data_IF_172306707575
#
_entry.id   IF_172306707575
#
_cell.length_a   1.000
_cell.length_b   1.000
_cell.length_c   1.000
_cell.angle_alpha   90.00
_cell.angle_beta   90.00
_cell.angle_gamma   90.00
#
_symmetry.space_group_name_H-M   'P 1'
#
loop_
_entity.id
_entity.type
_entity.pdbx_description
1 polymer ?
#
# COMPACT_ATOMS: atom_id res chain seq x y z
N UNK A 1 -40.29 -30.54 54.67
CA UNK A 1 -41.05 -30.51 53.40
C UNK A 1 -39.92 -30.79 52.49
N UNK A 2 -40.00 -32.25 51.96
CA UNK A 2 -39.61 -32.93 50.77
C UNK A 2 -38.23 -33.02 50.04
N UNK A 3 -37.20 -33.64 49.85
CA UNK A 3 -37.16 -35.42 50.19
C UNK A 3 -36.09 -35.49 49.61
N UNK A 4 -35.42 -36.89 50.01
CA UNK A 4 -33.92 -37.20 49.70
C UNK A 4 -33.36 -37.55 48.25
N UNK A 5 -32.59 -37.19 48.00
CA UNK A 5 -31.80 -38.20 46.97
C UNK A 5 -30.64 -38.22 46.83
N UNK A 6 -29.92 -39.52 46.86
CA UNK A 6 -28.24 -39.89 47.54
C UNK A 6 -27.59 -40.35 46.27
N UNK A 7 -26.37 -39.77 46.10
CA UNK A 7 -25.53 -40.88 45.22
C UNK A 7 -25.34 -41.38 43.59
N UNK A 8 -24.09 -41.62 42.92
CA UNK A 8 -23.03 -41.42 43.30
C UNK A 8 -22.13 -41.35 42.47
N UNK A 9 -19.88 -41.55 42.63
CA UNK A 9 -19.31 -41.47 41.86
C UNK A 9 -18.98 -41.87 40.18
N UNK A 10 -18.21 -40.97 39.48
CA UNK A 10 -17.62 -41.55 38.28
C UNK A 10 -16.03 -41.25 38.48
N UNK A 11 -15.18 -41.78 38.38
CA UNK A 11 -13.49 -41.87 38.24
C UNK A 11 -13.41 -41.39 36.86
N UNK A 12 -12.71 -40.29 36.71
CA UNK A 12 -11.91 -39.79 34.84
C UNK A 12 -10.77 -40.88 35.38
N UNK A 13 -10.54 -42.00 34.24
CA UNK A 13 -9.49 -42.66 33.83
C UNK A 13 -8.25 -41.71 33.11
N UNK A 14 -7.46 -41.08 33.78
CA UNK A 14 -6.24 -40.44 33.26
C UNK A 14 -6.00 -41.45 32.02
N UNK A 15 -6.11 -41.12 30.82
CA UNK A 15 -5.18 -42.11 29.93
C UNK A 15 -3.54 -41.66 29.91
N UNK A 16 -2.72 -42.36 30.20
CA UNK A 16 -1.04 -42.13 30.12
C UNK A 16 -1.04 -42.66 28.44
N UNK A 17 -0.79 -41.50 27.48
CA UNK A 17 0.10 -41.25 26.15
C UNK A 17 1.56 -41.57 26.71
N UNK A 18 2.04 -42.57 25.62
CA UNK A 18 2.98 -43.27 25.83
C UNK A 18 4.28 -41.73 24.99
N UNK A 19 5.37 -41.98 26.05
CA UNK A 19 6.49 -40.79 26.37
C UNK A 19 7.42 -41.19 24.74
N UNK A 20 7.27 -40.91 23.81
CA UNK A 20 8.05 -41.12 22.82
C UNK A 20 7.48 -40.12 21.26
N UNK A 21 8.55 -38.66 21.23
CA UNK A 21 8.67 -38.14 20.09
C UNK A 21 9.66 -37.34 20.82
N UNK A 22 11.14 -37.58 20.99
CA UNK A 22 12.02 -36.11 21.34
C UNK A 22 11.80 -34.81 20.07
N UNK A 23 11.67 -33.81 19.80
CA UNK A 23 12.14 -33.05 19.23
C UNK A 23 13.20 -33.18 19.12
N UNK A 24 13.85 -33.62 17.86
CA UNK A 24 15.26 -33.58 18.06
C UNK A 24 15.64 -32.35 17.10
N UNK A 25 15.17 -31.49 16.20
CA UNK A 25 15.27 -30.37 15.14
C UNK A 25 14.58 -29.39 16.13
N UNK A 26 14.92 -28.86 17.28
CA UNK A 26 14.91 -27.40 17.55
C UNK A 26 16.65 -26.73 16.55
N UNK A 27 16.08 -25.72 16.25
CA UNK A 27 17.59 -25.10 15.72
C UNK A 27 18.34 -24.67 17.04
N UNK A 28 19.89 -25.30 17.29
CA UNK A 28 20.63 -24.43 18.24
C UNK A 28 20.41 -23.08 18.32
N UNK A 29 19.90 -22.28 19.01
CA UNK A 29 20.09 -20.52 18.87
C UNK A 29 21.68 -20.23 19.41
N UNK A 30 22.44 -20.79 18.52
CA UNK A 30 23.74 -19.99 18.64
C UNK A 30 23.78 -18.46 18.14
N UNK A 31 24.21 -17.59 19.30
CA UNK A 31 24.08 -16.20 19.27
C UNK A 31 24.18 -15.70 17.66
N UNK A 32 23.68 -15.02 17.27
CA UNK A 32 23.82 -14.71 15.81
C UNK A 32 24.86 -13.71 15.83
N UNK A 33 26.02 -13.80 14.72
CA UNK A 33 27.37 -13.28 14.59
C UNK A 33 26.50 -11.99 14.52
N UNK A 34 27.41 -10.70 15.35
CA UNK A 34 26.83 -9.53 15.06
C UNK A 34 27.69 -8.70 13.59
N UNK A 35 27.10 -8.43 12.49
CA UNK A 35 28.03 -8.13 11.28
C UNK A 35 28.64 -7.14 11.42
N UNK A 36 29.44 -7.93 10.50
CA UNK A 36 31.16 -6.42 10.86
C UNK A 36 30.36 -5.18 10.37
N UNK A 37 31.09 -4.04 11.08
CA UNK A 37 31.10 -3.02 10.47
C UNK A 37 31.33 -2.47 8.88
N UNK A 38 32.36 -3.50 8.39
CA UNK A 38 32.75 -3.19 6.82
C UNK A 38 31.09 -3.84 6.22
N UNK A 39 30.62 -5.08 6.47
CA UNK A 39 29.49 -5.20 5.87
C UNK A 39 28.16 -4.40 5.77
N UNK A 40 28.11 -3.52 7.41
CA UNK A 40 27.11 -2.42 7.19
C UNK A 40 27.24 -1.30 6.28
N UNK A 41 28.46 -1.01 6.42
CA UNK A 41 28.85 0.37 5.19
C UNK A 41 28.77 -0.38 3.99
N UNK A 42 28.89 -1.69 3.25
CA UNK A 42 28.59 -2.18 2.05
C UNK A 42 27.41 -1.97 1.83
N UNK A 43 26.41 -2.76 2.57
CA UNK A 43 24.95 -2.41 1.90
C UNK A 43 24.80 -0.71 2.25
N UNK A 44 24.97 -0.05 3.14
CA UNK A 44 24.76 1.63 2.77
C UNK A 44 25.35 2.35 1.51
N UNK A 45 26.39 1.72 1.25
CA UNK A 45 27.00 2.02 -0.16
C UNK A 45 26.96 1.61 -1.45
N UNK A 46 25.97 0.41 -1.32
CA UNK A 46 25.15 -0.30 -2.19
C UNK A 46 23.75 0.22 -2.34
N UNK A 47 23.34 1.07 -1.39
CA UNK A 47 21.93 2.18 -1.10
C UNK A 47 22.24 3.59 -1.70
N UNK A 48 23.45 3.81 -1.82
CA UNK A 48 23.85 5.25 -2.04
C UNK A 48 23.96 5.12 -3.61
N UNK A 49 24.18 3.89 -4.28
CA UNK A 49 24.84 3.84 -5.28
C UNK A 49 23.28 3.97 -6.13
N UNK A 50 22.29 2.93 -5.73
CA UNK A 50 21.04 2.77 -6.05
C UNK A 50 20.22 4.29 -6.28
N UNK A 51 20.27 5.38 -5.08
CA UNK A 51 19.69 6.24 -4.83
C UNK A 51 20.37 7.46 -6.26
N UNK A 52 21.67 7.35 -6.10
CA UNK A 52 22.22 7.95 -7.11
C UNK A 52 21.94 7.50 -8.63
N UNK A 53 21.62 6.08 -9.00
CA UNK A 53 21.08 5.92 -10.10
C UNK A 53 20.09 6.45 -10.29
N UNK A 54 19.19 6.22 -9.29
CA UNK A 54 17.60 6.87 -8.90
C UNK A 54 17.33 8.40 -9.75
N UNK A 55 18.33 9.37 -8.54
CA UNK A 55 18.69 10.79 -8.38
C UNK A 55 19.15 11.24 -10.11
N UNK A 56 19.99 10.54 -10.86
CA UNK A 56 19.97 11.27 -11.99
C UNK A 56 19.27 10.56 -13.21
N UNK A 57 18.21 10.24 -13.12
CA UNK A 57 16.72 9.50 -13.72
C UNK A 57 15.53 10.56 -13.67
N UNK A 58 16.05 11.00 -11.99
CA UNK A 58 14.36 11.86 -11.41
C UNK A 58 15.17 13.30 -11.65
N UNK A 59 16.53 13.69 -11.55
CA UNK A 59 16.58 15.14 -11.64
C UNK A 59 16.72 15.49 -13.32
N UNK A 60 16.10 15.35 -13.60
CA UNK A 60 16.37 15.56 -15.10
C UNK A 60 16.14 17.35 -15.14
N UNK A 61 17.18 18.24 -16.57
CA UNK A 61 16.38 19.56 -16.43
C UNK A 61 15.15 19.84 -16.87
N UNK A 62 14.27 20.89 -16.30
CA UNK A 62 12.92 21.43 -16.22
C UNK A 62 12.45 20.90 -17.64
N UNK A 63 12.88 21.61 -18.68
CA UNK A 63 12.56 21.59 -19.76
C UNK A 63 12.49 20.55 -20.61
N UNK A 64 12.79 19.13 -19.84
CA UNK A 64 13.22 18.07 -20.32
C UNK A 64 12.36 16.56 -19.77
N UNK A 65 11.08 17.83 -18.62
CA UNK A 65 10.39 16.71 -18.08
C UNK A 65 8.95 16.75 -18.58
N UNK A 66 8.10 15.96 -18.13
CA UNK A 66 6.58 15.33 -18.83
C UNK A 66 6.15 16.66 -18.42
N UNK A 67 5.46 17.08 -19.41
CA UNK A 67 5.00 18.53 -19.33
C UNK A 67 3.24 18.37 -20.36
N UNK A 68 2.73 19.40 -20.77
CA UNK A 68 1.63 19.95 -21.56
C UNK A 68 2.34 19.22 -23.04
N UNK A 69 3.36 19.60 -23.53
CA UNK A 69 4.14 20.20 -24.58
C UNK A 69 5.49 18.50 -24.54
N UNK A 70 6.12 17.79 -23.35
CA UNK A 70 6.46 16.89 -23.30
C UNK A 70 5.76 15.99 -22.68
N UNK A 71 5.57 14.65 -23.85
CA UNK A 71 4.91 13.34 -23.56
C UNK A 71 5.88 12.53 -22.36
N UNK A 72 4.80 11.87 -20.82
CA UNK A 72 4.93 11.43 -20.26
C UNK A 72 5.40 9.35 -21.22
N UNK A 73 6.13 8.72 -20.62
CA UNK A 73 6.61 7.33 -20.85
C UNK A 73 4.95 6.43 -20.21
N UNK A 74 5.05 5.86 -21.45
CA UNK A 74 4.45 4.68 -21.66
C UNK A 74 3.68 3.98 -20.35
N UNK A 75 2.55 3.48 -20.56
CA UNK A 75 2.19 2.52 -18.97
C UNK A 75 2.88 1.27 -18.95
N UNK A 76 3.77 0.72 -19.96
CA UNK A 76 4.67 -0.17 -19.85
C UNK A 76 5.82 0.35 -18.80
N UNK A 77 5.85 1.48 -18.54
CA UNK A 77 7.15 1.91 -17.37
C UNK A 77 6.49 1.21 -15.95
N UNK A 78 5.43 1.96 -15.99
CA UNK A 78 5.19 1.52 -14.48
C UNK A 78 4.31 0.32 -14.17
N UNK A 79 4.10 -0.14 -15.10
CA UNK A 79 3.80 -1.66 -15.11
C UNK A 79 4.72 -2.74 -14.82
N UNK A 80 6.10 -2.48 -15.89
CA UNK A 80 7.26 -3.38 -15.43
C UNK A 80 7.72 -3.24 -13.90
N UNK A 81 8.18 -1.08 -13.85
CA UNK A 81 8.39 -1.27 -12.15
C UNK A 81 7.36 -1.88 -11.42
N UNK A 82 5.79 -2.09 -11.22
CA UNK A 82 5.16 -2.84 -10.21
C UNK A 82 5.10 -4.25 -10.54
N UNK A 83 4.95 -4.50 -11.30
CA UNK A 83 5.10 -6.19 -12.39
C UNK A 83 6.72 -6.82 -11.20
N UNK A 84 8.08 -5.54 -11.11
CA UNK A 84 9.26 -6.16 -10.76
C UNK A 84 9.04 -5.98 -9.18
N UNK A 85 8.60 -5.10 -8.64
CA UNK A 85 7.97 -5.16 -7.64
C UNK A 85 7.59 -6.50 -7.16
N UNK A 86 6.68 -6.65 -7.15
CA UNK A 86 5.65 -7.39 -6.20
C UNK A 86 6.48 -8.84 -6.86
N UNK A 87 6.74 -9.10 -7.84
CA UNK A 87 7.48 -10.61 -7.84
C UNK A 87 8.81 -10.30 -7.02
N UNK A 88 9.86 -9.54 -7.06
CA UNK A 88 11.12 -9.38 -6.21
C UNK A 88 10.38 -9.27 -4.57
N UNK A 89 9.33 -9.17 -4.13
CA UNK A 89 8.99 -9.02 -2.49
C UNK A 89 9.36 -10.78 -2.20
N UNK A 90 8.55 -12.19 -2.87
CA UNK A 90 8.71 -13.09 -2.45
C UNK A 90 9.83 -13.88 -3.04
N UNK A 91 10.82 -13.50 -4.05
CA UNK A 91 12.21 -13.70 -3.63
C UNK A 91 12.97 -12.95 -3.04
N UNK A 92 13.08 -12.27 -2.30
CA UNK A 92 13.38 -11.43 -1.21
C UNK A 92 13.52 -12.27 -0.06
N UNK A 93 11.98 -12.73 -0.06
CA UNK A 93 11.68 -13.10 1.21
C UNK A 93 12.81 -14.44 1.58
N UNK A 94 12.13 -15.43 0.64
CA UNK A 94 12.95 -16.62 0.43
C UNK A 94 14.18 -16.07 0.36
N UNK A 95 14.93 -15.24 -0.25
CA UNK A 95 16.39 -15.30 -0.37
C UNK A 95 16.88 -14.61 1.17
N UNK A 96 15.75 -14.20 1.95
CA UNK A 96 16.09 -13.53 3.35
C UNK A 96 16.22 -14.43 4.37
N UNK A 97 15.19 -15.57 4.47
CA UNK A 97 15.35 -16.62 5.20
C UNK A 97 16.04 -17.62 5.12
N UNK A 98 16.60 -18.19 4.07
CA UNK A 98 16.87 -19.01 3.26
C UNK A 98 18.58 -18.76 3.64
N UNK A 99 18.96 -17.60 3.53
CA UNK A 99 20.67 -16.99 3.41
C UNK A 99 21.06 -16.06 4.27
N UNK A 100 20.62 -14.77 4.46
CA UNK A 100 20.66 -14.08 4.89
C UNK A 100 20.59 -14.08 6.64
N UNK A 101 19.54 -14.41 7.11
CA UNK A 101 18.88 -14.65 8.19
C UNK A 101 19.50 -15.90 9.01
N UNK A 102 19.88 -16.62 8.39
CA UNK A 102 20.58 -17.93 9.14
C UNK A 102 22.28 -17.13 9.65
N UNK A 103 22.66 -16.16 9.09
CA UNK A 103 24.45 -16.02 8.99
C UNK A 103 24.39 -14.46 9.57
N UNK A 104 23.49 -13.55 9.83
CA UNK A 104 23.23 -12.43 10.07
C UNK A 104 22.05 -11.66 10.70
N UNK A 105 22.50 -10.90 12.21
CA UNK A 105 21.72 -9.88 11.95
C UNK A 105 20.77 -9.39 11.55
N UNK A 106 20.31 -9.21 10.79
CA UNK A 106 19.73 -8.13 9.37
C UNK A 106 19.33 -6.50 9.85
N UNK A 107 18.81 -6.39 11.50
CA UNK A 107 18.36 -4.79 11.90
C UNK A 107 19.34 -4.98 11.84
N UNK A 108 20.30 -5.48 12.65
CA UNK A 108 21.78 -4.71 12.74
C UNK A 108 22.48 -4.29 11.48
N UNK A 109 22.49 -5.24 10.61
CA UNK A 109 23.02 -5.20 9.28
C UNK A 109 23.04 -3.97 8.34
N UNK A 110 21.47 -4.09 8.42
CA UNK A 110 20.77 -2.79 7.63
C UNK A 110 20.44 -1.01 8.10
N UNK A 111 21.01 -0.92 9.34
CA UNK A 111 20.77 -0.01 10.61
C UNK A 111 21.36 1.11 9.22
N UNK A 112 22.37 1.38 9.33
CA UNK A 112 22.88 2.41 8.50
C UNK A 112 21.49 3.12 7.66
N UNK A 113 21.78 1.98 6.56
CA UNK A 113 21.07 1.69 5.56
C UNK A 113 19.53 2.53 5.56
N UNK A 114 18.97 1.96 6.26
CA UNK A 114 17.67 2.39 6.71
C UNK A 114 17.63 4.04 7.38
N UNK A 115 18.73 4.07 8.16
CA UNK A 115 18.94 5.68 8.77
C UNK A 115 19.75 6.58 7.51
N UNK A 116 19.78 6.14 6.74
CA UNK A 116 20.33 6.91 5.56
C UNK A 116 19.12 7.28 4.66
N UNK A 117 18.62 5.88 4.50
CA UNK A 117 17.25 6.21 3.27
C UNK A 117 16.03 7.39 4.26
N UNK A 118 15.96 6.84 5.13
CA UNK A 118 14.98 7.61 5.84
C UNK A 118 15.19 9.51 6.01
N UNK A 119 16.50 9.45 6.94
CA UNK A 119 16.98 11.15 6.84
C UNK A 119 17.06 11.86 5.32
N UNK A 120 17.68 10.89 3.89
CA UNK A 120 16.97 11.02 2.33
C UNK A 120 16.01 11.46 1.88
N UNK A 121 15.06 10.47 2.48
CA UNK A 121 13.69 10.76 2.23
C UNK A 121 13.01 12.04 2.70
N UNK A 122 13.68 12.51 3.99
CA UNK A 122 12.40 13.69 4.84
C UNK A 122 13.74 14.86 4.42
N UNK A 123 14.95 14.33 3.24
CA UNK A 123 15.49 16.05 2.98
C UNK A 123 14.72 16.37 1.38
N UNK A 124 14.18 14.93 0.84
CA UNK A 124 14.13 14.73 -0.75
C UNK A 124 12.58 15.30 -0.52
N UNK A 125 11.73 15.08 0.71
CA UNK A 125 10.41 15.65 0.63
C UNK A 125 10.19 17.06 1.51
N UNK A 126 10.85 17.67 2.14
CA UNK A 126 10.97 18.88 2.59
C UNK A 126 11.32 19.92 1.17
N UNK A 127 12.52 19.55 0.33
CA UNK A 127 12.70 20.10 -0.94
C UNK A 127 11.63 20.15 -1.62
N UNK A 128 10.46 19.11 -2.08
CA UNK A 128 9.46 19.44 -2.67
C UNK A 128 8.33 20.43 -1.96
N UNK A 129 8.42 20.16 -0.87
CA UNK A 129 7.12 21.21 0.07
C UNK A 129 7.87 22.89 -0.34
N UNK A 130 9.58 22.71 -0.13
CA UNK A 130 9.88 24.07 -0.30
C UNK A 130 9.50 24.72 -1.62
N UNK A 131 9.43 23.91 -2.62
CA UNK A 131 9.72 24.36 -4.12
C UNK A 131 8.05 24.39 -4.06
N UNK A 132 7.37 23.84 -3.93
CA UNK A 132 5.71 23.57 -3.62
C UNK A 132 4.94 25.43 -3.47
N UNK A 133 6.07 24.85 -2.60
CA UNK A 133 5.55 26.80 -1.63
C UNK A 133 6.25 28.13 -2.31
N UNK A 134 7.50 28.11 -2.51
CA UNK A 134 7.92 28.96 -3.52
C UNK A 134 7.13 29.37 -4.89
N UNK A 135 6.90 27.91 -5.45
CA UNK A 135 5.93 28.25 -6.40
C UNK A 135 4.43 29.08 -6.50
N UNK A 136 4.27 28.74 -5.39
CA UNK A 136 2.74 29.17 -4.61
C UNK A 136 2.63 31.13 -4.42
N UNK A 137 4.18 31.06 -3.89
CA UNK A 137 4.42 32.49 -2.91
C UNK A 137 4.94 33.57 -3.69
N UNK A 138 6.33 32.85 -4.38
CA UNK A 138 6.61 33.58 -5.35
C UNK A 138 7.06 33.48 -6.93
N UNK A 139 6.28 32.57 -7.17
CA UNK A 139 6.07 32.19 -9.14
C UNK A 139 5.00 32.76 -9.41
N UNK A 140 3.82 32.67 -8.57
CA UNK A 140 2.47 33.28 -8.88
C UNK A 140 1.47 31.85 -9.55
N UNK A 141 2.21 30.61 -8.96
CA UNK A 141 1.32 29.40 -9.31
C UNK A 141 0.18 29.52 -8.31
N UNK A 142 -1.17 29.57 -9.32
CA UNK A 142 -2.32 29.45 -9.14
C UNK A 142 -2.94 28.51 -7.66
N UNK A 143 -3.88 28.90 -6.21
CA UNK A 143 -3.78 28.32 -5.48
C UNK A 143 -5.07 26.97 -5.85
N UNK A 144 -5.88 27.61 -6.73
CA UNK A 144 -7.09 26.48 -7.00
C UNK A 144 -7.04 27.53 -9.13
N UNK A 145 -7.21 26.35 -9.85
CA UNK A 145 -8.16 26.46 -10.99
C UNK A 145 -7.17 26.26 -11.70
N UNK A 146 -5.93 25.40 -12.11
CA UNK A 146 -4.77 25.55 -12.89
C UNK A 146 -4.70 24.11 -13.71
N UNK A 147 -5.80 24.28 -15.46
CA UNK A 147 -6.25 23.37 -16.20
C UNK A 147 -4.48 23.41 -17.23
N UNK A 148 -3.64 24.70 -16.84
CA UNK A 148 -2.86 25.13 -17.91
C UNK A 148 -1.44 24.81 -17.54
N UNK A 149 -0.85 24.28 -16.70
CA UNK A 149 0.43 24.00 -15.82
C UNK A 149 0.88 25.69 -16.04
N UNK A 150 0.84 26.11 -15.25
CA UNK A 150 1.66 27.81 -15.19
C UNK A 150 3.19 27.62 -15.02
N UNK A 151 4.07 28.08 -15.76
CA UNK A 151 5.07 28.22 -15.67
C UNK A 151 6.17 28.65 -14.85
N UNK A 152 5.77 28.24 -13.23
CA UNK A 152 6.12 28.13 -11.74
C UNK A 152 6.89 27.30 -11.53
N UNK A 153 7.35 26.41 -12.31
CA UNK A 153 8.31 25.02 -12.11
C UNK A 153 7.10 24.20 -11.32
N UNK A 154 6.00 24.15 -11.10
CA UNK A 154 5.21 23.31 -9.96
C UNK A 154 5.41 21.73 -10.90
N UNK A 155 4.80 21.59 -11.84
CA UNK A 155 5.41 20.67 -12.55
C UNK A 155 6.67 19.58 -12.65
N UNK A 156 7.94 20.48 -12.64
CA UNK A 156 8.90 19.71 -12.02
C UNK A 156 9.17 19.02 -11.32
N UNK A 157 8.64 19.92 -9.60
CA UNK A 157 8.32 18.82 -8.59
C UNK A 157 7.31 18.17 -8.53
N UNK A 158 6.19 17.83 -9.06
CA UNK A 158 5.47 16.94 -9.26
C UNK A 158 5.94 15.86 -9.96
N UNK A 159 6.62 15.66 -10.45
CA UNK A 159 7.41 14.66 -11.60
C UNK A 159 8.35 14.26 -10.33
N UNK A 160 9.07 14.82 -9.37
CA UNK A 160 10.36 14.07 -8.70
C UNK A 160 9.22 13.62 -8.15
N UNK A 161 7.87 14.37 -7.57
CA UNK A 161 7.30 13.66 -6.41
C UNK A 161 6.56 12.27 -7.32
N UNK A 162 6.30 12.05 -8.38
CA UNK A 162 5.89 10.72 -9.54
C UNK A 162 7.13 10.01 -8.94
N UNK A 163 8.20 10.31 -9.42
CA UNK A 163 9.67 9.31 -9.09
C UNK A 163 9.71 8.79 -7.71
N UNK A 164 9.67 9.82 -7.03
CA UNK A 164 9.51 9.33 -5.48
C UNK A 164 8.94 8.34 -5.36
N UNK A 165 7.52 8.28 -5.74
CA UNK A 165 6.87 6.85 -5.47
C UNK A 165 7.41 5.50 -5.61
N UNK A 166 8.12 5.46 -6.83
CA UNK A 166 9.20 4.41 -6.79
C UNK A 166 10.27 3.99 -5.81
N UNK A 167 10.95 5.27 -5.35
CA UNK A 167 11.83 4.91 -4.55
C UNK A 167 10.95 4.42 -2.94
N UNK A 168 10.04 5.01 -2.41
CA UNK A 168 9.63 4.66 -1.54
C UNK A 168 8.73 2.76 -1.40
N UNK A 169 9.22 2.06 -2.72
CA UNK A 169 9.23 0.78 -3.00
C UNK A 169 10.55 0.13 -1.96
N UNK A 170 11.65 0.61 -1.39
CA UNK A 170 12.24 0.48 -0.96
C UNK A 170 11.86 0.48 0.57
N UNK A 171 11.00 1.02 1.35
CA UNK A 171 10.15 0.81 2.16
C UNK A 171 9.99 -0.96 2.61
N UNK A 172 9.12 -1.65 1.69
CA UNK A 172 8.60 -2.84 1.83
C UNK A 172 10.02 -4.09 1.50
N UNK A 173 10.98 -3.31 0.69
CA UNK A 173 12.24 -4.10 0.90
C UNK A 173 12.77 -4.36 2.18
N UNK A 174 12.83 -2.99 2.90
CA UNK A 174 13.44 -2.79 4.33
C UNK A 174 12.61 -3.88 4.89
N UNK A 175 11.29 -4.02 4.93
CA UNK A 175 10.34 -4.78 6.03
C UNK A 175 10.75 -6.46 5.70
N UNK A 176 10.58 -6.71 4.15
CA UNK A 176 10.70 -7.80 3.96
C UNK A 176 12.38 -8.28 4.44
N UNK A 177 13.22 -7.82 4.25
CA UNK A 177 15.31 -7.99 4.32
C UNK A 177 14.67 -8.07 6.03
N UNK A 178 14.09 -7.17 7.08
CA UNK A 178 14.38 -7.40 8.58
C UNK A 178 13.23 -8.67 9.06
N UNK A 179 12.32 -9.39 7.91
CA UNK A 179 11.60 -10.41 7.96
C UNK A 179 10.65 -10.05 8.67
N UNK A 180 10.20 -9.10 8.83
CA UNK A 180 9.38 -7.87 9.56
C UNK A 180 7.46 -8.12 8.47
N UNK A 181 7.35 -9.78 8.16
CA UNK A 181 6.15 -9.20 6.99
C UNK A 181 4.57 -9.10 7.49
N UNK A 182 4.89 -8.52 8.92
CA UNK A 182 3.73 -8.24 9.59
C UNK A 182 3.50 -6.73 9.36
N UNK A 183 4.68 -6.05 8.89
CA UNK A 183 4.26 -4.73 8.39
C UNK A 183 3.93 -4.71 6.79
N UNK A 184 4.36 -5.29 6.29
CA UNK A 184 4.12 -5.36 4.82
C UNK A 184 2.33 -6.14 4.34
N UNK A 185 1.53 -5.48 4.83
CA UNK A 185 0.34 -5.49 4.86
C UNK A 185 -0.33 -5.11 3.47
N UNK A 186 -1.36 -5.63 3.44
CA UNK A 186 -2.44 -5.06 2.68
C UNK A 186 -2.73 -4.11 2.05
N UNK A 187 -2.97 -3.17 3.40
CA UNK A 187 -2.90 -1.86 3.16
C UNK A 187 -1.38 -1.12 2.60
N UNK A 188 -0.76 -1.86 3.14
CA UNK A 188 0.99 -1.29 2.71
C UNK A 188 0.76 -1.30 1.35
N UNK A 189 0.72 -2.59 0.52
CA UNK A 189 1.04 -2.83 -0.55
C UNK A 189 -0.12 -2.09 -1.56
N UNK A 190 -1.20 -2.30 -1.57
CA UNK A 190 -2.35 -1.90 -2.35
C UNK A 190 -2.08 -0.26 -2.16
N UNK A 191 -1.54 0.56 -1.13
CA UNK A 191 -0.75 2.03 -0.62
C UNK A 191 0.02 2.20 -2.33
N UNK A 192 0.93 1.63 -1.83
CA UNK A 192 2.10 1.48 -2.83
C UNK A 192 2.12 1.47 -3.79
N UNK A 193 1.28 0.65 -4.65
CA UNK A 193 0.66 -0.10 -6.06
C UNK A 193 -0.09 1.15 -6.73
N UNK A 194 -1.26 1.21 -6.26
CA UNK A 194 -2.18 2.47 -6.22
C UNK A 194 -1.77 3.35 -6.63
N UNK A 195 -1.08 4.07 -5.99
CA UNK A 195 -0.48 5.46 -6.00
C UNK A 195 0.39 5.73 -6.94
N UNK A 196 1.16 4.91 -7.33
CA UNK A 196 2.25 4.23 -8.70
C UNK A 196 1.68 4.80 -9.39
N UNK A 197 0.62 3.98 -9.83
CA UNK A 197 -0.61 3.86 -10.85
C UNK A 197 -1.17 5.10 -10.86
N UNK A 198 -1.84 5.92 -9.94
CA UNK A 198 -2.62 7.14 -9.98
C UNK A 198 -1.32 8.62 -9.92
N UNK A 199 -0.79 8.56 -9.59
CA UNK A 199 0.44 9.64 -9.96
C UNK A 199 0.74 9.17 -11.74
N UNK A 200 1.13 8.10 -12.18
CA UNK A 200 1.07 7.88 -13.70
C UNK A 200 0.06 8.58 -14.44
N UNK A 201 -0.91 7.69 -14.06
CA UNK A 201 -2.20 8.42 -15.09
C UNK A 201 -2.51 9.62 -14.45
N UNK A 202 -2.70 10.44 -13.64
CA UNK A 202 -2.75 12.21 -13.18
C UNK A 202 -2.14 12.72 -14.15
N UNK A 203 -0.86 12.09 -14.15
CA UNK A 203 0.45 12.72 -15.21
C UNK A 203 0.50 12.72 -16.48
N UNK A 204 -0.17 11.37 -16.96
CA UNK A 204 -0.99 11.00 -18.42
C UNK A 204 -1.80 12.13 -18.32
N UNK A 205 -2.49 11.87 -17.74
CA UNK A 205 -4.29 12.65 -18.49
C UNK A 205 -4.05 14.06 -18.30
N UNK A 206 -3.13 14.82 -17.30
CA UNK A 206 -3.12 16.24 -16.80
C UNK A 206 -1.95 16.16 -15.83
N UNK A 207 -0.98 16.65 -17.42
CA UNK A 207 0.49 16.93 -16.63
C UNK A 207 0.34 18.47 -15.92
N UNK A 208 0.25 18.79 -14.51
CA UNK A 208 0.57 19.95 -13.87
C UNK A 208 -0.54 20.24 -13.45
N UNK A 209 -0.84 21.49 -12.73
CA UNK A 209 -1.84 22.20 -12.51
C UNK A 209 -2.30 21.89 -11.30
N UNK A 210 -3.36 21.82 -10.50
CA UNK A 210 -3.84 21.80 -9.64
C UNK A 210 -3.51 20.20 -8.69
N UNK A 211 -2.84 19.59 -9.31
CA UNK A 211 -2.06 17.77 -8.88
C UNK A 211 -1.20 18.73 -7.65
N UNK A 212 -0.55 19.68 -7.85
CA UNK A 212 0.68 20.09 -6.87
C UNK A 212 0.13 20.01 -5.33
N UNK A 213 -1.42 20.24 -4.79
CA UNK A 213 -2.39 20.03 -3.78
C UNK A 213 -1.77 18.97 -3.06
N UNK A 214 -2.06 17.76 -4.14
CA UNK A 214 -1.93 17.01 -3.64
C UNK A 214 -0.48 16.04 -2.96
N UNK A 215 0.51 16.76 -3.98
CA UNK A 215 1.81 16.57 -3.99
C UNK A 215 2.43 17.31 -2.61
N UNK A 216 1.72 18.61 -2.88
CA UNK A 216 2.48 18.90 -1.41
C UNK A 216 1.82 18.71 -0.10
N UNK A 217 0.86 18.50 0.22
CA UNK A 217 0.12 17.75 1.21
C UNK A 217 0.96 16.55 1.25
N UNK A 218 0.94 15.86 0.80
CA UNK A 218 1.34 14.25 0.75
C UNK A 218 3.15 14.44 1.20
N UNK A 219 3.85 15.22 0.55
CA UNK A 219 5.52 15.48 0.80
C UNK A 219 5.49 15.60 2.38
N UNK A 220 4.59 16.79 2.89
CA UNK A 220 4.50 17.06 4.02
C UNK A 220 4.29 16.10 4.88
N UNK A 221 3.48 15.22 4.73
CA UNK A 221 3.20 13.64 5.78
C UNK A 221 4.26 13.26 5.76
N UNK A 222 5.36 12.70 4.58
CA UNK A 222 6.57 12.00 4.40
C UNK A 222 7.46 12.56 5.38
N UNK A 223 7.60 13.63 5.33
CA UNK A 223 8.34 14.16 5.78
C UNK A 223 8.36 13.88 7.30
N UNK A 224 6.70 14.28 8.02
CA UNK A 224 6.40 13.51 9.20
C UNK A 224 6.68 12.04 9.56
N UNK A 225 6.58 11.24 8.37
CA UNK A 225 6.48 9.94 8.38
C UNK A 225 7.72 9.60 8.45
N UNK A 226 8.85 9.85 7.24
CA UNK A 226 10.23 9.50 7.65
C UNK A 226 10.70 10.48 8.59
N UNK A 227 10.72 11.00 9.25
CA UNK A 227 11.04 11.70 10.56
C UNK A 227 10.88 11.06 11.62
N UNK A 228 9.89 10.27 11.83
CA UNK A 228 9.42 9.52 12.90
C UNK A 228 9.85 7.97 12.74
N UNK A 229 10.24 7.87 11.30
CA UNK A 229 10.93 6.49 11.12
C UNK A 229 12.03 6.56 11.82
N UNK A 230 13.43 7.62 11.36
CA UNK A 230 14.56 7.88 11.31
C UNK A 230 14.91 7.87 13.02
N UNK A 231 13.25 8.72 13.70
CA UNK A 231 13.86 8.84 15.08
C UNK A 231 13.92 7.27 15.80
N UNK A 232 12.50 6.86 15.44
CA UNK A 232 12.49 5.79 16.27
C UNK A 232 13.60 4.39 15.36
N UNK A 233 14.21 4.46 14.90
CA UNK A 233 15.02 3.91 14.20
C UNK A 233 16.83 4.53 15.53
N UNK A 234 16.68 5.69 15.86
CA UNK A 234 17.42 5.70 16.60
C UNK A 234 17.06 5.73 18.21
N UNK A 235 15.88 5.01 18.67
CA UNK A 235 15.07 4.51 19.82
C UNK A 235 14.96 6.01 20.50
N UNK A 236 14.67 6.97 19.67
CA UNK A 236 14.65 8.30 20.25
C UNK A 236 12.87 8.17 20.40
N UNK A 237 12.30 8.69 21.61
CA UNK A 237 10.73 8.35 22.32
C UNK A 237 10.15 8.82 21.54
N UNK A 238 8.48 8.91 20.44
CA UNK A 238 8.11 9.80 19.57
C UNK A 238 6.81 9.48 19.99
N UNK A 239 5.82 10.17 20.56
CA UNK A 239 4.56 9.50 21.09
C UNK A 239 3.46 10.20 20.29
N UNK A 240 4.08 10.93 19.32
CA UNK A 240 2.95 11.54 17.99
C UNK A 240 2.59 10.28 17.09
N UNK A 241 2.77 9.34 16.95
CA UNK A 241 2.26 8.23 15.91
C UNK A 241 1.25 8.11 15.50
N UNK A 242 -0.23 8.57 17.02
CA UNK A 242 -1.38 8.56 16.66
C UNK A 242 -1.60 10.30 15.80
N UNK A 243 -1.03 10.89 16.03
CA UNK A 243 -1.26 12.37 15.12
C UNK A 243 -0.84 12.11 13.65
N UNK A 244 0.21 11.42 13.81
CA UNK A 244 0.53 10.92 12.56
C UNK A 244 -0.75 10.73 11.31
N UNK A 245 -1.24 9.04 12.14
CA UNK A 245 -2.10 8.87 11.42
C UNK A 245 -3.65 9.49 11.40
N UNK A 246 -3.71 10.62 12.35
CA UNK A 246 -4.80 11.32 12.01
C UNK A 246 -3.98 12.81 11.11
N UNK A 247 -3.46 12.86 10.91
CA UNK A 247 -2.48 14.21 9.73
C UNK A 247 -3.12 12.98 8.57
N UNK A 248 -2.29 11.82 8.30
CA UNK A 248 -2.87 11.14 6.87
C UNK A 248 -4.23 11.10 6.78
N UNK A 249 -5.11 11.01 7.47
CA UNK A 249 -6.54 10.80 7.26
C UNK A 249 -6.94 12.69 6.82
N UNK A 250 -6.53 13.55 7.85
CA UNK A 250 -6.72 14.60 7.33
C UNK A 250 -6.29 15.20 5.92
N UNK A 251 -5.00 14.70 5.55
CA UNK A 251 -4.22 14.73 3.93
C UNK A 251 -5.84 14.18 3.10
N UNK A 252 -5.99 12.57 2.76
CA UNK A 252 -6.77 12.70 2.01
C UNK A 252 -7.76 13.20 2.10
N UNK A 253 -8.66 13.56 3.08
CA UNK A 253 -9.99 14.24 3.11
C UNK A 253 -9.53 15.99 2.51
N UNK A 254 -8.82 16.44 2.83
CA UNK A 254 -8.57 17.79 2.60
C UNK A 254 -8.37 17.83 0.69
N UNK A 255 -7.44 16.73 0.24
CA UNK A 255 -7.20 16.98 -0.79
C UNK A 255 -8.15 16.14 -1.88
N UNK A 256 -9.15 15.64 -1.40
CA UNK A 256 -10.72 15.18 -1.96
C UNK A 256 -11.89 16.85 -2.02
N UNK A 257 -11.36 17.66 -0.91
CA UNK A 257 -12.37 19.00 -0.83
C UNK A 257 -12.00 19.54 -1.86
N UNK A 258 -10.12 19.91 -2.26
CA UNK A 258 -9.77 20.79 -2.79
C UNK A 258 -9.91 20.13 -4.35
N UNK A 259 -9.96 18.94 -4.26
CA UNK A 259 -9.93 18.08 -6.03
C UNK A 259 -11.74 18.87 -6.53
N UNK A 260 -12.65 19.11 -5.66
CA UNK A 260 -13.97 18.86 -5.46
C UNK A 260 -13.86 20.53 -6.22
N UNK A 261 -13.63 21.47 -4.96
CA UNK A 261 -13.29 22.90 -5.48
C UNK A 261 -12.88 23.37 -6.64
N UNK A 262 -11.48 23.04 -6.83
CA UNK A 262 -10.35 22.73 -8.12
C UNK A 262 -11.74 22.52 -9.55
N UNK A 263 -12.44 21.46 -9.48
CA UNK A 263 -13.29 21.30 -10.89
C UNK A 263 -14.02 22.09 -10.85
N UNK A 264 -14.83 22.92 -9.65
CA UNK A 264 -16.15 23.52 -9.89
C UNK A 264 -15.28 25.22 -10.30
N UNK A 265 -14.15 25.51 -10.10
CA UNK A 265 -13.14 26.88 -10.57
C UNK A 265 -12.63 26.56 -11.79
N UNK A 266 -12.67 25.72 -12.39
CA UNK A 266 -12.39 25.60 -13.75
C UNK A 266 -12.73 26.17 -15.46
N UNK A 267 -12.86 27.24 -16.01
CA UNK A 267 -13.55 27.53 -17.01
C UNK A 267 -14.27 26.27 -17.57
N UNK A 268 -15.29 26.75 -17.93
CA UNK A 268 -16.21 25.61 -18.54
C UNK A 268 -15.66 25.20 -19.93
N UNK A 269 -15.69 26.15 -20.63
CA UNK A 269 -15.22 25.53 -22.12
C UNK A 269 -13.58 24.83 -22.00
N UNK A 270 -12.36 25.66 -21.34
CA UNK A 270 -11.57 24.33 -21.21
C UNK A 270 -11.36 22.59 -20.47
N UNK A 271 -12.67 22.54 -19.78
CA UNK A 271 -12.72 21.00 -19.25
C UNK A 271 -13.03 20.29 -20.32
N UNK A 272 -11.96 18.99 -20.15
CA UNK A 272 -12.26 18.46 -21.15
C UNK A 272 -12.40 16.90 -20.29
N UNK A 273 -12.57 15.27 -21.30
CA UNK A 273 -13.07 14.43 -20.75
C UNK A 273 -11.61 13.89 -19.73
N UNK A 274 -10.59 14.33 -20.07
CA UNK A 274 -9.56 13.69 -19.86
C UNK A 274 -9.54 14.39 -18.17
N UNK A 275 -9.50 15.43 -18.11
CA UNK A 275 -9.62 16.27 -16.57
C UNK A 275 -10.65 15.60 -15.52
N UNK A 276 -11.98 15.53 -16.10
CA UNK A 276 -12.97 14.73 -15.05
C UNK A 276 -12.52 13.33 -14.96
N UNK A 277 -11.66 12.69 -15.91
CA UNK A 277 -11.25 10.88 -15.89
C UNK A 277 -10.03 11.07 -14.29
N UNK A 278 -9.32 12.28 -14.62
CA UNK A 278 -7.83 12.66 -13.40
C UNK A 278 -8.51 12.37 -12.04
N UNK A 279 -9.23 13.85 -12.01
CA UNK A 279 -10.14 14.05 -10.79
C UNK A 279 -10.87 13.05 -9.95
N UNK A 280 -11.51 12.11 -11.23
CA UNK A 280 -12.16 10.59 -10.50
C UNK A 280 -11.55 9.78 -10.12
N UNK A 281 -10.13 9.20 -10.43
CA UNK A 281 -9.50 9.06 -10.20
C UNK A 281 -8.50 9.49 -8.97
N UNK A 282 -8.18 10.60 -8.52
CA UNK A 282 -8.11 11.23 -7.56
C UNK A 282 -8.59 11.12 -6.18
N UNK A 283 -10.04 11.12 -6.95
CA UNK A 283 -11.06 11.54 -5.23
C UNK A 283 -11.06 9.71 -5.16
N UNK A 284 -11.07 8.80 -5.87
CA UNK A 284 -11.20 7.33 -6.31
C UNK A 284 -10.14 6.74 -4.90
N UNK A 285 -9.08 7.23 -5.21
CA UNK A 285 -7.84 6.67 -4.58
C UNK A 285 -7.73 7.46 -2.91
N UNK A 286 -8.30 8.89 -3.00
CA UNK A 286 -7.72 9.46 -1.72
C UNK A 286 -9.19 8.75 -1.20
N UNK A 287 -10.13 8.25 -1.36
CA UNK A 287 -11.36 7.98 -0.77
C UNK A 287 -11.14 6.57 -0.26
N UNK A 288 -10.40 5.58 -1.27
CA UNK A 288 -10.10 4.77 -0.87
C UNK A 288 -9.22 4.08 0.28
N UNK A 289 -8.13 5.14 0.61
CA UNK A 289 -6.77 5.35 1.56
C UNK A 289 -7.44 5.64 2.89
N UNK A 290 -8.52 6.88 2.88
CA UNK A 290 -8.93 7.13 3.36
C UNK A 290 -9.81 6.36 4.26
N UNK A 291 -10.95 5.05 3.65
CA UNK A 291 -11.40 4.05 4.05
C UNK A 291 -10.56 3.08 5.26
N UNK A 292 -9.44 2.94 4.24
CA UNK A 292 -8.54 2.11 4.49
C UNK A 292 -7.58 2.60 5.99
N UNK A 293 -7.18 3.94 5.83
CA UNK A 293 -6.86 4.37 7.28
C UNK A 293 -7.42 4.07 8.31
N UNK A 294 -8.98 4.39 7.86
CA UNK A 294 -9.52 5.32 8.90
C UNK A 294 -9.79 3.81 9.42
N UNK A 295 -10.74 2.23 9.06
CA UNK A 295 -10.22 1.29 9.28
C UNK A 295 -9.44 1.16 10.71
N UNK A 296 -8.15 1.00 9.82
CA UNK A 296 -7.06 0.58 10.43
C UNK A 296 -6.53 1.71 12.05
N UNK A 297 -6.78 2.84 11.96
CA UNK A 297 -6.95 3.71 12.94
C UNK A 297 -8.17 3.55 13.93
N UNK A 298 -9.56 3.11 13.89
CA UNK A 298 -10.38 2.77 14.64
C UNK A 298 -9.64 1.44 15.13
N UNK A 299 -9.85 0.33 14.56
CA UNK A 299 -8.71 -0.89 15.31
C UNK A 299 -7.19 -0.75 15.95
N UNK A 300 -6.37 0.49 15.61
CA UNK A 300 -5.02 0.30 16.75
C UNK A 300 -5.32 1.09 17.27
N UNK A 301 -6.25 2.59 17.67
CA UNK A 301 -6.59 3.26 18.85
C UNK A 301 -8.24 2.90 19.47
N UNK A 302 -8.40 2.43 19.08
CA UNK A 302 -10.12 1.71 19.65
C UNK A 302 -10.29 0.99 21.17
N UNK A 303 -8.39 -0.06 21.23
CA UNK A 303 -9.22 -0.78 22.35
C UNK A 303 -8.39 -0.59 23.46
N UNK A 304 -8.05 0.81 23.27
CA UNK A 304 -7.41 1.49 24.59
C UNK A 304 -8.45 1.80 25.68
N UNK A 305 -9.92 2.25 25.48
CA UNK A 305 -10.77 2.18 26.35
C UNK A 305 -11.19 1.80 27.24
N UNK A 306 -10.95 0.01 27.17
CA UNK A 306 -11.82 -1.44 27.56
C UNK A 306 -10.63 -1.74 28.81
N UNK A 307 -9.48 -1.52 28.68
CA UNK A 307 -7.92 -2.29 29.08
C UNK A 307 -7.81 -1.41 30.96
N UNK A 308 -8.29 0.18 30.48
CA UNK A 308 -8.07 0.75 31.89
C UNK A 308 -9.04 0.69 33.09
N UNK A 309 -9.57 0.03 32.86
CA UNK A 309 -10.79 -0.27 33.64
C UNK A 309 -10.35 -1.70 34.54
N UNK A 310 -9.27 -2.17 34.43
CA UNK A 310 -9.27 -3.43 35.64
C UNK A 310 -7.85 -3.27 35.65
N UNK A 311 -7.57 -3.31 37.47
CA UNK A 311 -6.33 -3.15 37.82
C UNK A 311 -5.12 -3.84 37.27
N UNK A 312 -4.50 -2.80 37.18
CA UNK A 312 -2.73 -3.60 36.95
C UNK A 312 -1.48 -2.65 37.76
N UNK A 313 -0.31 -2.72 37.99
CA UNK A 313 0.14 -2.00 38.71
C UNK A 313 0.91 -1.40 37.57
N UNK A 314 1.95 -0.30 38.21
CA UNK A 314 2.33 0.49 36.55
C UNK A 314 3.77 -0.18 36.37
N UNK A 315 3.71 -1.25 35.18
CA UNK A 315 4.99 -1.55 34.46
C UNK A 315 5.16 -0.65 33.57
N UNK A 316 6.84 -0.16 33.86
CA UNK A 316 7.40 0.66 33.06
C UNK A 316 6.79 0.05 31.52
N UNK A 317 5.90 0.49 30.59
CA UNK A 317 5.83 0.36 29.00
C UNK A 317 7.39 1.12 28.16
N UNK A 318 7.84 -0.13 27.91
CA UNK A 318 8.88 0.13 26.75
C UNK A 318 8.15 0.18 25.44
N UNK A 319 8.62 1.23 24.86
CA UNK A 319 8.79 1.32 23.46
C UNK A 319 8.64 0.01 22.68
N UNK A 320 8.83 -0.66 22.65
CA UNK A 320 8.58 -2.00 22.03
C UNK A 320 7.14 -2.46 22.11
N UNK A 321 6.57 -2.74 23.20
CA UNK A 321 5.13 -3.06 23.60
C UNK A 321 3.86 -2.37 22.68
N UNK A 322 4.51 -0.68 22.08
CA UNK A 322 3.36 0.00 21.27
C UNK A 322 3.58 -0.19 20.05
N UNK A 323 5.24 -1.19 19.82
CA UNK A 323 4.78 -1.42 18.41
C UNK A 323 4.67 -2.67 17.37
N UNK A 324 4.51 -3.44 18.61
CA UNK A 324 4.62 -4.98 18.44
C UNK A 324 2.42 -5.25 18.37
N UNK A 325 1.99 -3.99 19.32
CA UNK A 325 0.41 -3.49 19.04
C UNK A 325 -0.07 -3.32 17.66
N UNK A 326 0.41 -2.32 17.23
CA UNK A 326 -0.06 -2.01 15.91
C UNK A 326 0.44 -2.62 15.27
N UNK A 327 1.75 -3.08 15.04
CA UNK A 327 1.55 -4.34 13.66
C UNK A 327 0.76 -5.66 13.86
N UNK A 328 0.14 -6.21 15.10
CA UNK A 328 -0.55 -6.95 15.13
C UNK A 328 -2.05 -6.51 14.50
N UNK A 329 -2.52 -4.86 15.01
CA UNK A 329 -3.36 -4.29 14.17
C UNK A 329 -3.19 -4.75 12.68
N UNK A 330 -2.04 -4.10 12.40
CA UNK A 330 -1.89 -4.14 10.82
C UNK A 330 -2.13 -6.05 10.16
N UNK A 331 -1.17 -6.44 11.37
CA UNK A 331 -1.61 -8.29 10.48
C UNK A 331 -3.02 -8.80 10.52
N UNK A 332 -3.60 -8.30 11.49
CA UNK A 332 -5.07 -8.54 11.97
C UNK A 332 -5.98 -7.72 11.09
N UNK A 333 -5.67 -6.63 10.36
CA UNK A 333 -6.54 -5.86 9.42
C UNK A 333 -6.01 -6.73 7.55
N UNK A 334 -4.87 -6.91 7.45
CA UNK A 334 -4.40 -8.05 6.58
C UNK A 334 -5.41 -8.82 6.16
N UNK A 335 -5.57 -9.73 7.37
CA UNK A 335 -6.20 -11.02 7.38
C UNK A 335 -7.75 -10.85 7.02
N UNK A 336 -8.54 -9.42 7.44
CA UNK A 336 -9.85 -8.97 7.14
C UNK A 336 -9.96 -8.50 5.67
N UNK A 337 -9.24 -7.74 5.62
CA UNK A 337 -9.57 -7.69 4.28
C UNK A 337 -9.03 -8.05 3.07
N UNK A 338 -8.15 -9.04 3.33
CA UNK A 338 -7.96 -10.84 2.63
C UNK A 338 -9.32 -11.42 2.27
N UNK A 339 -10.32 -11.30 3.51
CA UNK A 339 -11.26 -12.03 3.65
C UNK A 339 -12.37 -11.18 2.72
N UNK A 340 -12.41 -10.28 2.80
CA UNK A 340 -13.56 -9.44 2.25
C UNK A 340 -13.36 -9.50 0.64
N UNK A 341 -12.19 -9.20 0.33
CA UNK A 341 -11.90 -9.61 -0.95
C UNK A 341 -12.23 -10.35 -1.74
N UNK A 342 -12.05 -11.73 -0.85
CA UNK A 342 -11.64 -13.14 -0.96
C UNK A 342 -13.79 -13.82 -1.35
N UNK A 343 -14.72 -12.94 -0.61
CA UNK A 343 -15.81 -12.71 -0.76
C UNK A 343 -16.74 -11.95 -1.72
N UNK A 344 -16.05 -10.71 -1.96
CA UNK A 344 -16.61 -10.17 -2.90
C UNK A 344 -16.11 -10.50 -4.45
N UNK A 345 -14.75 -11.16 -4.47
CA UNK A 345 -14.51 -12.76 -5.28
C UNK A 345 -15.34 -13.38 -5.72
N UNK A 346 -15.71 -14.28 -4.78
CA UNK A 346 -16.90 -15.42 -5.12
C UNK A 346 -17.76 -15.25 -5.31
N UNK A 347 -18.72 -13.70 -4.33
CA UNK A 347 -20.24 -12.75 -5.41
C UNK A 347 -19.67 -12.67 -6.73
N UNK A 348 -18.89 -12.17 -6.89
CA UNK A 348 -18.48 -11.85 -9.03
C UNK A 348 -18.66 -12.73 -9.40
N UNK A 349 -18.14 -13.99 -9.22
CA UNK A 349 -18.18 -15.11 -9.77
C UNK A 349 -19.39 -15.91 -10.26
N UNK A 350 -20.48 -15.87 -8.71
CA UNK A 350 -21.55 -16.32 -8.44
C UNK A 350 -22.17 -15.46 -10.02
N UNK A 351 -22.00 -13.96 -9.47
CA UNK A 351 -23.12 -13.55 -10.48
C UNK A 351 -22.48 -13.97 -11.96
N UNK A 352 -21.21 -13.77 -12.47
CA UNK A 352 -20.79 -14.28 -13.83
C UNK A 352 -21.44 -15.61 -13.99
N UNK A 353 -21.70 -16.31 -13.04
CA UNK A 353 -21.78 -17.92 -13.50
C UNK A 353 -23.70 -17.62 -13.59
N UNK A 354 -23.88 -16.93 -12.76
CA UNK A 354 -25.71 -16.48 -12.69
C UNK A 354 -25.65 -16.36 -14.33
N UNK A 355 -25.32 -15.06 -14.91
CA UNK A 355 -25.40 -14.30 -15.87
C UNK A 355 -24.86 -15.62 -17.10
N UNK A 356 -24.25 -16.23 -17.00
CA UNK A 356 -23.78 -17.06 -17.79
C UNK A 356 -24.86 -18.51 -18.17
N UNK A 357 -25.58 -18.66 -17.16
CA UNK A 357 -26.98 -19.58 -17.28
C UNK A 357 -28.03 -18.88 -17.58
N UNK A 358 -28.26 -17.79 -17.04
CA UNK A 358 -29.29 -17.62 -17.70
C UNK A 358 -29.51 -16.66 -19.55
N UNK A 359 -28.03 -16.84 -19.84
CA UNK A 359 -27.84 -16.98 -21.03
C UNK A 359 -27.65 -17.98 -22.21
N UNK A 360 -27.01 -18.81 -21.73
CA UNK A 360 -27.80 -20.78 -22.08
C UNK A 360 -28.90 -20.78 -21.68
N UNK A 361 -29.95 -20.31 -20.87
CA UNK A 361 -31.41 -20.42 -20.95
C UNK A 361 -32.30 -19.80 -21.96
N UNK A 362 -31.74 -18.71 -22.54
CA UNK A 362 -32.15 -17.87 -23.23
C UNK A 362 -31.59 -18.23 -25.19
N UNK A 363 -30.65 -18.76 -24.94
CA UNK A 363 -30.08 -19.76 -26.30
C UNK A 363 -30.73 -20.68 -26.69
N UNK A 364 -31.26 -21.52 -26.22
CA UNK A 364 -32.06 -22.73 -25.81
C UNK A 364 -33.30 -23.03 -26.45
N UNK A 365 -34.24 -21.70 -26.63
CA UNK A 365 -35.68 -22.08 -27.78
C UNK A 365 -35.18 -22.07 -28.74
N UNK A 366 -33.98 -21.70 -29.56
CA UNK A 366 -34.21 -21.47 -31.16
C UNK A 366 -33.84 -22.69 -31.49
N UNK A 367 -32.89 -23.49 -30.95
CA UNK A 367 -33.36 -24.69 -31.73
C UNK A 367 -33.81 -26.05 -31.38
N UNK A 368 -35.23 -25.42 -31.07
CA UNK A 368 -35.99 -26.35 -30.84
C UNK A 368 -37.56 -26.29 -32.29
N UNK A 369 -37.36 -25.13 -33.11
CA UNK A 369 -37.86 -24.92 -34.37
C UNK A 369 -37.63 -25.27 -35.19
N UNK A 370 -36.25 -25.96 -35.41
CA UNK A 370 -35.94 -26.00 -37.24
C UNK A 370 -35.86 -27.42 -37.77
N UNK A 371 -36.15 -28.19 -36.93
CA UNK A 371 -36.26 -29.72 -36.89
C UNK A 371 -37.06 -30.46 -37.50
N UNK A 372 -38.07 -29.37 -37.31
CA UNK A 372 -39.39 -30.12 -37.57
C UNK A 372 -39.49 -30.28 -39.17
N UNK A 373 -39.32 -29.92 -40.59
CA UNK A 373 -40.16 -29.93 -41.82
C UNK A 373 -39.38 -29.81 -43.00
N UNK A 374 -39.35 -31.36 -43.26
CA UNK A 374 -38.80 -32.00 -44.54
C UNK A 374 -39.62 -33.43 -44.69
N UNK A 375 -40.14 -33.96 -45.13
CA UNK A 375 -40.45 -35.10 -45.67
C UNK A 375 -40.56 -34.95 -47.46
N UNK A 376 -39.96 -36.15 -47.98
CA UNK A 376 -39.69 -36.36 -48.85
C UNK A 376 -40.82 -37.51 -49.26
N UNK A 377 -41.67 -37.82 -50.48
CA UNK A 377 -42.39 -38.74 -50.44
C UNK A 377 -40.93 -39.31 -51.59
N UNK A 378 -41.09 -40.33 -51.46
CA UNK A 378 -40.58 -41.93 -52.13
C UNK A 378 -42.16 -41.78 -52.98
N UNK A 379 -41.67 -41.91 -54.21
CA UNK A 379 -42.26 -43.30 -55.03
C UNK A 379 -42.11 -43.02 -56.70
N UNK A 380 -41.84 -44.15 -57.45
CA UNK A 380 -41.09 -44.79 -58.62
C UNK A 380 -42.00 -44.00 -60.17
N UNK A 381 -41.37 -43.78 -60.50
CA UNK A 381 -41.92 -43.94 -62.18
C UNK A 381 -42.48 -45.49 -62.47
N UNK A 382 -43.96 -45.78 -62.83
CA UNK A 382 -44.65 -46.14 -63.92
C UNK A 382 -46.08 -46.67 -64.37
N UNK A 383 -46.41 -45.32 -65.56
CA UNK A 383 -47.48 -45.73 -66.86
C UNK A 383 -47.56 -44.13 -67.51
#
# INVERSE_FOLDING_TARGET
MCQDATTPSIPKKAAKMPASLSNKDAPSSAPLTPPSLMARYTCAAILVGIMGIWGKLTFVPETETPSVDVPLHSYRTPLSLTVGYLISLPILHLFTQRVLAKHFDLKALLFESMVLYNVAQVFLNGWMVYRFLDSLINRGHPFVGDISTVSTGTAYVVWVHYCDKYLEFFDTYFMVLRGKLDQVSFLHVYHHTTIAWAWWAGFYLFPGGDSYFGALLNSCIHVMMYSYYALSLLKIRCPWKRFLTQAQLLQFASVIIYSYFSMTSWPVQERNKKHYLCIFIQIWEMASLFVLFFIFYKKSYSNKRINNTANRPPTQSTADEGDDQCQQAVAAFTNTTTQLMDAAAKDATKMVNGAKKTLSEKTNPVQKEVGGAMSRPSWSIVS
#
